data_IF_981595241390
#
_entry.id   IF_981595241390
#
_cell.length_a   1.000
_cell.length_b   1.000
_cell.length_c   1.000
_cell.angle_alpha   90.00
_cell.angle_beta   90.00
_cell.angle_gamma   90.00
#
_symmetry.space_group_name_H-M   'P 1'
#
loop_
_entity.id
_entity.type
_entity.pdbx_description
1 polymer ?
#
# COMPACT_ATOMS: atom_id res chain seq x y z
N UNK A 1 4.95 -24.86 4.48
CA UNK A 1 3.88 -23.99 4.02
C UNK A 1 4.11 -22.69 4.99
N UNK A 2 4.74 -21.51 4.11
CA UNK A 2 4.56 -20.31 4.84
C UNK A 2 3.24 -19.66 4.59
N UNK A 3 3.44 -18.36 5.42
CA UNK A 3 1.96 -18.42 5.52
C UNK A 3 1.40 -17.23 4.68
N UNK A 4 2.30 -16.41 4.51
CA UNK A 4 1.45 -15.27 3.34
C UNK A 4 2.75 -15.42 1.84
N UNK A 5 2.14 -15.17 0.76
CA UNK A 5 3.01 -14.49 -0.59
C UNK A 5 1.79 -13.04 -0.95
N UNK A 6 2.82 -12.41 -1.07
CA UNK A 6 2.22 -11.22 -1.72
C UNK A 6 2.66 -11.10 -3.22
N UNK A 7 1.77 -10.53 -4.02
CA UNK A 7 2.00 -10.61 -5.34
C UNK A 7 1.67 -8.57 -5.31
N UNK A 8 2.85 -7.89 -5.57
CA UNK A 8 2.55 -6.22 -5.79
C UNK A 8 2.90 -5.91 -6.72
N UNK A 9 2.99 -4.84 -7.57
CA UNK A 9 2.46 -3.84 -8.95
C UNK A 9 4.65 -3.88 -9.03
N UNK A 10 4.89 -3.02 -7.82
CA UNK A 10 6.12 -2.06 -7.94
C UNK A 10 7.02 -2.36 -6.49
N UNK A 11 8.53 -2.14 -6.92
CA UNK A 11 9.26 -2.17 -5.89
C UNK A 11 8.76 -1.31 -4.38
N UNK A 12 7.94 0.23 -4.74
CA UNK A 12 7.88 0.87 -4.21
C UNK A 12 6.97 0.22 -2.77
N UNK A 13 5.96 -0.21 -3.43
CA UNK A 13 4.67 -1.44 -2.85
C UNK A 13 5.12 -2.09 -2.44
N UNK A 14 6.21 -2.74 -2.16
CA UNK A 14 7.07 -3.99 -2.03
C UNK A 14 7.21 -3.71 -0.85
N UNK A 15 8.35 -2.22 -1.07
CA UNK A 15 9.19 -1.92 0.50
C UNK A 15 8.45 -1.04 1.52
N UNK A 16 7.24 -0.59 0.92
CA UNK A 16 6.22 -0.16 2.15
C UNK A 16 5.42 -0.97 2.68
N UNK A 17 4.87 -2.15 2.09
CA UNK A 17 4.69 -3.53 2.67
C UNK A 17 4.87 -4.12 3.30
N UNK A 18 6.64 -3.92 3.46
CA UNK A 18 7.78 -4.95 4.04
C UNK A 18 7.87 -4.26 5.86
N UNK A 19 8.00 -2.34 5.03
CA UNK A 19 7.65 -1.97 6.75
C UNK A 19 6.55 -2.45 7.32
N UNK A 20 5.40 -2.08 6.45
CA UNK A 20 4.23 -2.23 7.50
C UNK A 20 4.22 -3.88 7.99
N UNK A 21 4.16 -4.94 7.42
CA UNK A 21 4.38 -6.14 7.91
C UNK A 21 5.73 -6.76 9.16
N UNK A 22 6.67 -6.11 8.73
CA UNK A 22 7.93 -6.05 9.91
C UNK A 22 7.37 -5.48 11.56
N UNK A 23 6.36 -4.95 11.38
CA UNK A 23 5.47 -4.53 12.60
C UNK A 23 4.12 -5.29 12.98
N UNK A 24 3.95 -6.56 13.13
CA UNK A 24 2.94 -7.28 13.67
C UNK A 24 1.80 -6.36 14.70
N UNK A 25 2.99 -6.48 15.96
CA UNK A 25 2.29 -5.30 16.91
C UNK A 25 1.36 -4.63 16.43
N UNK A 26 1.92 -3.60 15.90
CA UNK A 26 1.21 -2.45 15.28
C UNK A 26 -0.25 -3.03 14.42
N UNK A 27 -0.06 -3.89 13.30
CA UNK A 27 -0.98 -4.30 12.65
C UNK A 27 -1.82 -5.16 13.65
N UNK A 28 -1.73 -5.59 14.40
CA UNK A 28 -2.59 -6.36 15.93
C UNK A 28 -2.45 -7.89 15.49
N UNK A 29 -1.55 -8.23 14.66
CA UNK A 29 -1.48 -9.58 14.22
C UNK A 29 0.08 -10.63 15.20
N UNK A 30 -0.26 -11.81 14.97
CA UNK A 30 1.11 -12.47 15.25
C UNK A 30 2.20 -12.21 14.29
N UNK A 31 3.41 -12.72 14.70
CA UNK A 31 4.47 -12.78 13.43
C UNK A 31 4.15 -13.79 12.58
N UNK A 32 4.39 -13.13 11.56
CA UNK A 32 4.32 -14.29 9.89
C UNK A 32 5.67 -14.37 9.17
N UNK A 33 5.03 -16.01 8.48
CA UNK A 33 6.37 -15.99 7.52
C UNK A 33 5.63 -15.21 6.26
N UNK A 34 6.33 -14.31 5.20
CA UNK A 34 5.80 -14.13 4.07
C UNK A 34 6.78 -13.74 3.14
N UNK A 35 6.37 -14.21 1.55
CA UNK A 35 7.56 -13.57 0.71
C UNK A 35 6.88 -12.43 -0.56
N UNK A 36 7.11 -11.66 -1.25
CA UNK A 36 7.41 -10.87 -1.52
C UNK A 36 7.49 -11.15 -3.75
N UNK A 37 6.08 -11.09 -4.32
CA UNK A 37 6.39 -11.28 -5.77
C UNK A 37 6.19 -9.57 -6.35
N UNK A 38 7.28 -9.28 -7.70
CA UNK A 38 6.99 -8.16 -8.07
C UNK A 38 6.64 -8.74 -9.38
N UNK A 39 5.38 -7.89 -9.82
CA UNK A 39 4.84 -8.17 -11.56
C UNK A 39 5.52 -7.11 -12.32
N UNK A 40 6.21 -7.65 -13.61
CA UNK A 40 7.36 -7.13 -14.14
C UNK A 40 6.76 -6.50 -15.37
N UNK A 41 5.01 -6.12 -15.39
CA UNK A 41 3.94 -5.21 -16.32
C UNK A 41 3.61 -4.28 -15.14
N UNK A 42 3.99 -4.20 -14.15
CA UNK A 42 3.62 -3.52 -12.80
C UNK A 42 1.55 -3.05 -13.05
N UNK A 43 0.91 -2.02 -12.63
CA UNK A 43 0.11 -2.24 -11.73
C UNK A 43 -1.18 -2.88 -12.82
N UNK A 44 -1.50 -2.94 -14.27
CA UNK A 44 -2.08 -3.24 -15.39
C UNK A 44 -1.38 -4.45 -15.67
N UNK A 45 -0.11 -4.89 -15.57
CA UNK A 45 0.37 -6.36 -15.42
C UNK A 45 -0.45 -6.93 -14.00
N UNK A 46 -0.63 -6.75 -13.28
CA UNK A 46 -1.01 -7.13 -12.24
C UNK A 46 -2.39 -7.57 -12.29
N UNK A 47 -2.99 -6.28 -12.57
CA UNK A 47 -4.62 -6.66 -13.02
C UNK A 47 -4.78 -7.83 -13.76
N UNK A 48 -4.15 -8.12 -14.49
CA UNK A 48 -4.45 -8.96 -16.08
C UNK A 48 -3.75 -10.07 -16.11
N UNK A 49 -2.84 -10.55 -15.06
CA UNK A 49 -2.28 -11.57 -14.89
C UNK A 49 -1.82 -11.85 -13.66
N UNK A 50 -1.88 -11.17 -12.36
CA UNK A 50 -1.79 -11.40 -10.65
C UNK A 50 -2.59 -12.85 -10.63
N UNK A 51 -4.11 -12.78 -10.62
CA UNK A 51 -4.33 -14.31 -9.99
C UNK A 51 -3.76 -15.19 -10.42
N UNK A 52 -3.81 -15.72 -12.03
CA UNK A 52 -2.79 -16.64 -12.35
C UNK A 52 -1.17 -16.73 -11.85
N UNK A 53 -0.35 -15.90 -12.04
CA UNK A 53 0.91 -15.56 -11.26
C UNK A 53 0.75 -15.98 -9.68
N UNK A 54 -0.05 -15.94 -9.06
CA UNK A 54 -0.71 -16.18 -7.61
C UNK A 54 -0.78 -17.78 -7.28
N UNK A 55 -1.89 -18.31 -8.19
CA UNK A 55 -1.82 -19.47 -8.91
C UNK A 55 -1.35 -20.35 -8.69
N UNK A 56 -0.08 -20.10 -9.13
CA UNK A 56 1.39 -21.02 -8.94
C UNK A 56 1.82 -21.31 -7.65
N UNK A 57 1.80 -19.76 -6.57
CA UNK A 57 2.26 -20.36 -5.28
C UNK A 57 1.30 -20.95 -4.61
N UNK A 58 0.21 -21.62 -5.06
CA UNK A 58 -0.84 -22.03 -4.02
C UNK A 58 -0.47 -23.68 -2.85
N UNK A 59 0.55 -24.00 -3.51
CA UNK A 59 1.44 -25.01 -2.59
C UNK A 59 2.07 -24.80 -1.70
N UNK A 60 2.87 -23.48 -1.97
CA UNK A 60 3.88 -22.93 -1.10
C UNK A 60 3.22 -22.35 0.42
N UNK A 61 2.25 -21.40 -0.06
CA UNK A 61 1.81 -20.39 0.88
C UNK A 61 0.17 -20.51 1.35
N UNK A 62 -0.23 -20.55 2.73
CA UNK A 62 -1.58 -20.47 3.02
C UNK A 62 -2.24 -19.69 2.39
N UNK A 63 -2.03 -18.57 2.97
CA UNK A 63 -2.58 -16.81 2.03
C UNK A 63 -1.86 -16.37 0.63
N UNK A 64 -2.81 -15.64 0.13
CA UNK A 64 -2.19 -14.95 -1.04
C UNK A 64 -2.86 -13.17 -0.83
N UNK A 65 -2.28 -12.02 -0.95
CA UNK A 65 -2.41 -10.90 -1.34
C UNK A 65 -1.92 -10.30 -2.79
N UNK A 66 -2.90 -9.58 -3.47
CA UNK A 66 -2.67 -8.73 -4.66
C UNK A 66 -2.78 -7.35 -4.17
N UNK A 67 -2.00 -6.74 -4.49
CA UNK A 67 -2.18 -4.99 -4.02
C UNK A 67 -1.56 -4.49 -5.59
N UNK A 68 -2.15 -3.80 -5.61
CA UNK A 68 -2.00 -2.73 -6.45
C UNK A 68 -2.68 -1.65 -6.71
N UNK A 69 -2.48 -0.58 -7.60
CA UNK A 69 -2.79 0.91 -7.90
C UNK A 69 -3.86 0.94 -8.43
N UNK A 70 -4.92 1.48 -8.32
CA UNK A 70 -6.22 2.02 -9.03
C UNK A 70 -5.86 2.46 -10.69
N UNK A 71 -4.72 3.82 -10.11
CA UNK A 71 -4.01 4.58 -11.10
C UNK A 71 -3.68 3.70 -12.24
N UNK A 72 -3.21 4.00 -12.96
CA UNK A 72 -2.72 3.30 -14.22
C UNK A 72 -2.59 1.87 -14.04
N UNK A 73 -3.81 1.30 -13.68
CA UNK A 73 -4.31 0.06 -13.89
C UNK A 73 -4.92 -0.42 -14.80
N UNK A 74 -5.55 0.23 -15.58
CA UNK A 74 -5.83 0.42 -16.97
C UNK A 74 -7.01 -0.44 -16.87
N UNK A 75 -8.33 -0.20 -15.78
CA UNK A 75 -9.56 -0.76 -15.71
C UNK A 75 -10.35 0.50 -15.82
N UNK A 76 -11.63 0.17 -16.26
CA UNK A 76 -13.13 0.84 -16.88
C UNK A 76 -13.98 0.89 -15.73
N UNK A 77 -13.28 0.19 -14.65
CA UNK A 77 -14.20 -0.30 -13.27
C UNK A 77 -14.51 1.41 -12.80
N UNK A 78 -15.44 1.89 -11.65
CA UNK A 78 -15.93 2.59 -11.12
C UNK A 78 -14.67 3.54 -9.99
N UNK A 79 -14.61 2.42 -9.49
CA UNK A 79 -13.63 2.19 -8.11
C UNK A 79 -13.12 1.40 -7.64
N UNK A 80 -11.61 1.34 -6.64
CA UNK A 80 -11.23 0.41 -6.06
C UNK A 80 -11.95 -0.77 -5.54
N UNK A 81 -13.13 -0.57 -5.00
CA UNK A 81 -14.03 -1.89 -4.04
C UNK A 81 -14.49 -3.02 -5.31
N UNK A 82 -14.71 -1.97 -6.86
CA UNK A 82 -15.14 -2.70 -7.89
C UNK A 82 -14.12 -3.84 -8.47
N UNK A 83 -13.39 -2.83 -8.62
CA UNK A 83 -11.89 -3.87 -9.15
C UNK A 83 -11.95 -5.09 -8.03
N UNK A 84 -11.56 -4.63 -6.75
CA UNK A 84 -11.26 -5.62 -5.97
C UNK A 84 -12.41 -7.13 -6.09
N UNK A 85 -13.50 -6.66 -5.94
CA UNK A 85 -14.93 -7.62 -6.15
C UNK A 85 -14.68 -8.44 -7.67
N UNK A 86 -13.99 -8.03 -8.34
CA UNK A 86 -13.49 -8.43 -10.00
C UNK A 86 -12.11 -9.27 -9.52
N UNK A 87 -11.15 -9.07 -9.07
CA UNK A 87 -10.07 -9.53 -8.77
C UNK A 87 -10.19 -10.45 -7.94
N UNK A 88 -11.02 -10.34 -6.62
CA UNK A 88 -11.12 -11.74 -5.48
C UNK A 88 -12.31 -12.97 -6.55
N UNK A 89 -13.03 -12.60 -7.61
CA UNK A 89 -13.83 -13.54 -8.20
C UNK A 89 -12.87 -14.49 -8.81
N UNK A 90 -11.54 -13.58 -9.69
CA UNK A 90 -10.87 -15.06 -10.19
C UNK A 90 -9.70 -15.37 -8.93
N UNK A 91 -9.10 -14.83 -8.27
CA UNK A 91 -8.61 -15.23 -7.02
C UNK A 91 -8.97 -16.44 -6.37
N UNK A 92 -10.64 -16.24 -6.59
CA UNK A 92 -11.45 -17.09 -5.64
C UNK A 92 -11.30 -18.78 -6.17
N UNK A 93 -11.03 -18.82 -7.19
CA UNK A 93 -10.99 -20.31 -8.35
C UNK A 93 -9.85 -21.07 -8.10
N UNK A 94 -8.83 -20.17 -7.47
CA UNK A 94 -7.48 -21.09 -6.98
C UNK A 94 -7.35 -21.32 -4.98
N UNK A 95 -7.60 -19.97 -5.02
CA UNK A 95 -7.54 -19.28 -3.38
C UNK A 95 -8.29 -20.07 -2.26
N UNK A 96 -9.71 -20.08 -2.92
CA UNK A 96 -11.02 -19.60 -2.34
C UNK A 96 -11.28 -18.31 -1.84
N UNK A 97 -11.51 -18.66 -0.11
CA UNK A 97 -11.54 -17.37 0.67
C UNK A 97 -9.61 -17.09 1.07
N UNK A 98 -8.95 -18.11 0.80
CA UNK A 98 -7.52 -17.66 1.22
C UNK A 98 -6.68 -16.66 0.42
N UNK A 99 -7.08 -16.03 -0.42
CA UNK A 99 -6.49 -14.85 -1.06
C UNK A 99 -7.74 -13.71 -1.44
N UNK A 100 -6.93 -12.48 -1.42
CA UNK A 100 -7.27 -11.38 -1.28
C UNK A 100 -6.78 -10.49 -2.12
N UNK A 101 -7.34 -9.27 -3.08
CA UNK A 101 -7.08 -8.29 -3.22
C UNK A 101 -6.96 -7.28 -2.81
N UNK A 102 -6.08 -5.93 -2.55
CA UNK A 102 -6.09 -5.28 -2.30
C UNK A 102 -5.58 -4.27 -3.42
N UNK A 103 -6.87 -2.86 -3.47
CA UNK A 103 -6.50 -1.95 -4.46
C UNK A 103 -6.50 -0.74 -3.79
N UNK A 104 -5.58 0.21 -3.81
CA UNK A 104 -4.88 1.72 -3.21
C UNK A 104 -5.46 2.26 -4.36
N UNK A 105 -6.70 3.52 -4.11
CA UNK A 105 -7.05 4.92 -4.63
C UNK A 105 -6.68 5.85 -3.86
N UNK A 106 -5.92 6.34 -4.94
CA UNK A 106 -5.85 6.36 -6.09
C UNK A 106 -4.52 5.42 -6.47
N UNK A 107 -3.33 5.91 -5.17
CA UNK A 107 -1.96 5.55 -5.75
C UNK A 107 -1.57 5.05 -4.46
N UNK A 108 -0.33 4.02 -4.01
CA UNK A 108 0.64 3.70 -2.64
C UNK A 108 0.82 5.02 -2.35
N UNK A 109 1.30 6.37 -2.81
CA UNK A 109 1.12 7.60 -2.02
C UNK A 109 0.29 8.41 -1.30
N UNK A 110 -0.99 7.42 -1.51
CA UNK A 110 -1.85 8.03 -0.44
C UNK A 110 -1.86 7.30 0.97
N UNK A 111 -0.64 6.36 1.24
CA UNK A 111 -0.97 5.83 2.45
C UNK A 111 0.49 6.33 3.14
N UNK A 112 1.53 7.55 2.42
CA UNK A 112 2.18 7.62 3.21
C UNK A 112 1.74 9.37 4.08
N UNK A 113 0.78 10.05 3.82
CA UNK A 113 0.22 10.92 4.25
C UNK A 113 -0.96 10.65 5.60
N UNK A 114 -0.50 9.80 6.40
CA UNK A 114 -0.98 9.40 7.56
C UNK A 114 -1.16 10.65 8.61
N UNK A 115 -2.21 10.59 9.64
CA UNK A 115 -2.48 11.66 10.60
C UNK A 115 -0.91 12.25 11.28
N UNK A 116 -0.47 11.31 11.75
CA UNK A 116 0.79 11.77 12.09
C UNK A 116 2.31 12.41 11.38
N UNK A 117 3.53 13.22 11.50
CA UNK A 117 4.46 13.70 10.93
C UNK A 117 5.31 12.49 10.33
N UNK A 118 5.06 11.74 10.34
CA UNK A 118 6.05 10.55 9.81
C UNK A 118 6.62 10.81 8.95
N UNK A 119 5.96 10.97 7.51
CA UNK A 119 6.65 12.17 6.37
C UNK A 119 8.17 12.96 7.09
N UNK A 120 7.78 14.27 7.34
CA UNK A 120 8.40 14.54 7.87
C UNK A 120 9.37 14.77 8.72
N UNK A 121 9.87 13.27 9.54
CA UNK A 121 10.45 12.78 10.37
C UNK A 121 11.33 11.81 9.66
N UNK A 122 10.81 11.55 8.58
CA UNK A 122 11.68 10.68 7.26
C UNK A 122 12.46 11.53 6.15
N UNK A 123 12.07 12.13 5.76
CA UNK A 123 12.84 13.11 5.12
C UNK A 123 13.72 14.61 5.65
N UNK A 124 13.65 14.72 7.07
CA UNK A 124 14.33 15.58 8.09
C UNK A 124 13.93 16.91 7.42
N UNK A 125 12.23 17.08 7.36
CA UNK A 125 11.77 18.32 7.22
C UNK A 125 12.23 19.56 7.77
N UNK A 126 12.53 20.55 7.37
CA UNK A 126 12.82 21.92 7.98
C UNK A 126 12.45 22.55 9.23
N UNK A 127 12.62 22.44 10.19
CA UNK A 127 11.92 23.38 11.04
C UNK A 127 10.85 24.36 10.80
N UNK A 128 9.69 24.66 11.40
CA UNK A 128 9.14 25.57 11.50
C UNK A 128 7.94 25.70 10.94
N UNK A 129 7.55 25.45 9.77
CA UNK A 129 6.14 24.90 9.01
C UNK A 129 5.92 23.93 8.83
N UNK A 130 4.83 23.07 9.02
CA UNK A 130 4.57 21.92 8.68
C UNK A 130 4.75 21.53 6.82
N UNK A 131 5.19 20.30 6.75
CA UNK A 131 4.74 20.08 5.18
C UNK A 131 3.16 20.38 4.50
N UNK A 132 2.55 19.99 5.54
CA UNK A 132 0.93 20.20 4.80
C UNK A 132 1.02 22.04 5.00
N UNK A 133 1.34 22.56 5.84
CA UNK A 133 1.20 24.12 5.79
C UNK A 133 1.78 24.72 4.20
N UNK A 134 3.23 23.97 4.27
CA UNK A 134 4.16 24.59 2.97
C UNK A 134 3.60 23.94 1.74
N UNK A 135 2.88 23.23 1.71
CA UNK A 135 1.84 22.59 0.32
C UNK A 135 0.84 23.30 0.41
N UNK A 136 0.33 23.92 1.24
CA UNK A 136 -1.28 24.68 0.81
C UNK A 136 -1.24 26.05 0.38
N UNK A 137 0.53 26.21 0.52
CA UNK A 137 0.58 27.54 0.17
C UNK A 137 0.88 27.61 -1.46
N UNK A 138 1.65 26.69 -1.30
CA UNK A 138 1.61 26.07 -2.88
C UNK A 138 0.72 25.58 -4.02
N UNK A 139 -0.21 25.61 -3.14
CA UNK A 139 -2.04 25.79 -4.14
C UNK A 139 -2.28 24.34 -4.05
N UNK A 140 -1.84 23.32 -3.26
CA UNK A 140 -2.27 21.89 -3.50
C UNK A 140 -3.32 22.18 -2.15
N UNK A 141 -4.47 21.33 -2.63
CA UNK A 141 -5.48 20.86 -2.45
C UNK A 141 -5.55 19.43 -1.07
N UNK A 142 -6.55 19.31 -0.50
CA UNK A 142 -6.54 18.28 0.38
C UNK A 142 -7.91 18.06 1.13
N UNK A 143 -8.47 16.70 1.07
CA UNK A 143 -9.16 16.03 1.35
C UNK A 143 -9.49 16.27 3.24
N UNK A 144 -10.93 16.15 3.45
CA UNK A 144 -11.21 15.80 4.64
C UNK A 144 -10.37 15.58 5.73
N UNK A 145 -9.88 14.20 4.85
CA UNK A 145 -9.36 13.39 6.12
C UNK A 145 -7.81 13.89 6.13
N UNK A 146 -7.67 15.39 5.61
CA UNK A 146 -6.04 15.89 5.70
C UNK A 146 -4.54 15.33 4.89
N UNK A 147 -5.50 14.48 3.79
CA UNK A 147 -4.75 13.83 3.10
C UNK A 147 -4.41 14.99 1.56
N UNK A 148 -3.60 14.83 0.86
CA UNK A 148 -3.74 15.87 -0.66
C UNK A 148 -4.60 15.27 -1.65
N UNK A 149 -4.91 15.71 -2.71
CA UNK A 149 -5.70 15.20 -3.58
C UNK A 149 -4.99 14.81 -4.65
N UNK A 150 -3.60 15.01 -4.37
CA UNK A 150 -2.68 14.64 -5.15
C UNK A 150 -1.67 14.37 -5.04
N UNK A 151 -1.39 12.74 -4.20
CA UNK A 151 -0.72 12.44 -3.02
C UNK A 151 1.00 12.37 -3.14
N UNK A 152 1.19 11.77 -4.61
CA UNK A 152 2.40 11.55 -5.48
C UNK A 152 3.25 12.99 -5.63
N UNK A 153 2.22 14.09 -6.25
CA UNK A 153 2.87 15.14 -6.48
C UNK A 153 3.43 16.09 -5.41
N UNK A 154 2.42 15.91 -4.42
CA UNK A 154 2.82 16.47 -2.72
C UNK A 154 3.90 15.90 -2.21
N UNK A 155 4.15 14.42 -2.23
CA UNK A 155 5.47 13.87 -2.18
C UNK A 155 6.87 13.82 -2.65
N UNK A 156 6.53 13.85 -3.90
CA UNK A 156 7.79 14.47 -4.90
C UNK A 156 7.98 16.21 -4.94
N UNK A 157 6.52 17.13 -5.01
CA UNK A 157 6.86 18.58 -4.22
C UNK A 157 8.54 18.75 -3.23
N UNK A 158 7.53 17.80 -1.57
CA UNK A 158 7.69 17.87 -0.54
C UNK A 158 9.55 17.36 -0.39
N UNK A 159 9.92 16.50 -1.44
CA UNK A 159 10.90 16.03 -1.39
C UNK A 159 12.19 16.73 -1.92
N UNK A 160 11.96 17.91 -2.80
CA UNK A 160 12.56 18.94 -3.65
C UNK A 160 13.00 19.64 -2.37
N UNK A 161 12.72 20.25 -1.06
CA UNK A 161 13.36 20.61 -0.34
C UNK A 161 14.79 20.12 0.34
N UNK A 162 14.58 18.64 0.92
CA UNK A 162 15.76 18.53 1.26
C UNK A 162 16.89 17.59 0.34
N UNK A 163 16.19 17.43 -1.25
CA UNK A 163 17.12 17.07 -2.06
C UNK A 163 16.49 15.76 -2.57
N UNK A 164 16.38 15.08 -1.44
CA UNK A 164 16.12 13.33 -1.90
C UNK A 164 15.28 13.18 -2.95
N UNK A 165 15.76 12.08 -3.05
CA UNK A 165 14.52 11.31 -4.72
C UNK A 165 13.68 10.22 -3.82
N UNK A 166 12.39 9.99 -4.53
CA UNK A 166 11.43 9.35 -4.63
C UNK A 166 12.14 8.05 -4.77
N UNK A 167 12.40 7.42 -4.23
CA UNK A 167 12.47 5.94 -3.97
C UNK A 167 12.12 4.33 -2.88
N UNK A 168 11.85 3.35 -2.94
CA UNK A 168 11.58 2.42 -2.12
C UNK A 168 11.65 2.10 -0.93
N UNK A 169 13.31 2.81 -0.67
CA UNK A 169 13.75 2.72 0.85
C UNK A 169 12.80 3.51 1.87
N UNK A 170 12.68 5.02 0.88
CA UNK A 170 11.79 6.30 1.57
C UNK A 170 10.12 5.75 2.38
N UNK A 171 9.34 4.68 1.19
CA UNK A 171 8.58 4.33 1.78
C UNK A 171 8.29 3.18 2.63
N UNK A 172 9.41 2.61 2.96
CA UNK A 172 9.79 1.73 3.61
C UNK A 172 10.09 2.39 5.30
N UNK A 173 10.85 3.61 4.98
CA UNK A 173 11.04 3.95 6.27
C UNK A 173 9.91 4.85 6.71
N UNK A 174 8.90 5.42 5.97
CA UNK A 174 7.90 6.12 6.33
C UNK A 174 6.39 4.69 7.13
N UNK A 175 6.46 3.81 6.45
CA UNK A 175 5.71 2.71 6.96
C UNK A 175 6.52 1.72 7.99
N UNK A 176 7.50 2.10 8.69
CA UNK A 176 7.79 1.90 9.48
C UNK A 176 7.99 2.73 10.94
N UNK A 177 7.59 4.36 10.78
CA UNK A 177 7.04 4.86 11.45
C UNK A 177 5.96 5.33 11.70
N UNK A 178 4.96 5.39 10.31
CA UNK A 178 3.51 5.72 10.56
C UNK A 178 2.74 5.02 11.34
N UNK A 179 1.51 5.43 11.84
CA UNK A 179 0.76 4.91 12.42
C UNK A 179 -0.26 4.01 11.77
N UNK A 180 -0.05 2.39 11.95
CA UNK A 180 -0.49 1.44 11.15
C UNK A 180 -2.13 1.31 11.94
N UNK A 181 -2.29 1.33 13.42
CA UNK A 181 -3.69 1.23 14.01
C UNK A 181 -4.39 2.76 13.22
N UNK A 182 -4.08 3.63 13.34
CA UNK A 182 -4.58 5.10 12.83
C UNK A 182 -5.03 5.21 11.70
N UNK A 183 -4.46 4.25 10.59
CA UNK A 183 -4.27 4.52 9.33
C UNK A 183 -5.91 5.03 9.03
N UNK A 184 -6.63 6.68 8.33
CA UNK A 184 -7.85 6.07 7.67
C UNK A 184 -8.37 6.02 6.57
N UNK A 185 -7.08 5.46 6.04
CA UNK A 185 -7.25 4.93 4.44
C UNK A 185 -8.23 3.80 4.50
N UNK A 186 -9.04 3.76 3.28
CA UNK A 186 -10.03 2.51 3.22
C UNK A 186 -8.92 1.52 2.67
N UNK A 187 -8.20 1.61 1.50
CA UNK A 187 -7.04 0.35 1.20
C UNK A 187 -6.78 -0.33 1.82
N UNK A 188 -6.15 0.64 3.12
CA UNK A 188 -5.29 -0.05 4.35
C UNK A 188 -6.18 -0.57 5.19
N UNK A 189 -7.48 0.10 5.75
CA UNK A 189 -8.28 -0.52 6.74
C UNK A 189 -8.66 -1.62 5.97
N UNK A 190 -8.91 -1.92 4.81
CA UNK A 190 -9.16 -3.64 4.08
C UNK A 190 -7.76 -4.29 4.20
N UNK A 191 -6.75 -4.07 3.79
CA UNK A 191 -5.67 -4.72 4.25
C UNK A 191 -5.76 -5.71 5.89
N UNK A 192 -5.83 -4.25 6.71
CA UNK A 192 -5.54 -4.67 7.94
C UNK A 192 -6.66 -5.69 8.34
N UNK A 193 -7.49 -5.49 8.15
CA UNK A 193 -8.81 -5.95 8.50
C UNK A 193 -8.70 -7.17 8.05
N UNK A 194 -8.27 -7.47 6.73
CA UNK A 194 -7.83 -9.08 6.26
C UNK A 194 -6.85 -9.52 6.42
N UNK A 195 -5.62 -9.00 7.16
CA UNK A 195 -4.47 -9.39 7.98
C UNK A 195 -4.97 -9.67 9.25
N UNK A 196 -5.83 -9.12 10.26
CA UNK A 196 -6.35 -9.63 11.18
C UNK A 196 -7.52 -10.65 11.00
N UNK A 197 -8.22 -10.94 10.61
CA UNK A 197 -9.21 -12.08 9.70
C UNK A 197 -7.70 -13.53 9.57
N UNK A 198 -7.01 -13.19 9.21
CA UNK A 198 -6.14 -14.54 8.73
C UNK A 198 -5.16 -14.89 9.97
N UNK A 199 -4.37 -13.87 10.59
CA UNK A 199 -3.42 -14.14 11.42
C UNK A 199 -3.44 -13.20 13.09
N UNK A 200 -4.83 -12.96 13.96
CA UNK A 200 -4.83 -12.56 15.08
C UNK A 200 -4.05 -13.81 15.60
N UNK A 201 -4.00 -12.77 17.07
CA UNK A 201 -2.94 -13.29 18.59
C UNK A 201 -4.19 -14.06 18.69
#
# INVERSE_FOLDING_TARGET
MKDLVLLVADKNAHFALKGALGRPEALGIRPIEFEFLVHPGRDGGTRRTGPEVLALERRRFRHALLVLDFEGCGTDLPNATALEAQLDGRLSTHWKEAAKSIVIEPELDVWVWGADNAVEAVIEWPAGKSVREWLRERGFTFEANEKPTRPKEALEAALRIPGLPRSSALYQAIAERISLRHCGDEGFIRLRNQLLGWFAK
#
